data_IF_510810343426
#
_entry.id   IF_510810343426
#
_cell.length_a   1.000
_cell.length_b   1.000
_cell.length_c   1.000
_cell.angle_alpha   90.00
_cell.angle_beta   90.00
_cell.angle_gamma   90.00
#
_symmetry.space_group_name_H-M   'P 1'
#
loop_
_entity.id
_entity.type
_entity.pdbx_description
1 polymer ?
#
# COMPACT_ATOMS: atom_id res chain seq x y z
N UNK A 1 4.31 11.68 6.27
CA UNK A 1 4.05 10.30 7.73
C UNK A 1 5.32 9.85 7.72
N UNK A 2 5.86 10.00 9.23
CA UNK A 2 7.03 9.03 10.00
C UNK A 2 6.57 7.71 10.80
N UNK A 3 7.04 7.05 10.11
CA UNK A 3 6.62 5.88 10.44
C UNK A 3 7.41 5.40 11.45
N UNK A 4 7.17 5.48 12.82
CA UNK A 4 7.84 5.45 13.87
C UNK A 4 7.62 3.92 14.99
N UNK A 5 8.36 2.80 13.87
CA UNK A 5 8.56 1.59 14.54
C UNK A 5 8.88 1.22 15.85
N UNK A 6 8.68 0.62 16.60
CA UNK A 6 9.15 0.36 17.63
C UNK A 6 10.06 -1.38 17.87
N UNK A 7 11.39 -0.93 17.92
CA UNK A 7 11.83 -2.21 17.56
C UNK A 7 11.94 -3.06 19.01
N UNK A 8 10.70 -3.88 18.22
CA UNK A 8 10.43 -4.63 19.93
C UNK A 8 10.45 -6.17 19.23
N UNK A 9 10.47 -6.75 18.13
CA UNK A 9 11.00 -7.66 17.61
C UNK A 9 12.05 -8.90 17.83
N UNK A 10 12.61 -8.36 18.45
CA UNK A 10 13.94 -8.98 19.26
C UNK A 10 13.56 -9.93 20.90
N UNK A 11 13.79 -11.40 20.96
CA UNK A 11 13.35 -11.52 21.54
C UNK A 11 13.86 -10.95 22.94
N UNK A 12 15.11 -10.25 22.88
CA UNK A 12 16.27 -9.46 24.50
C UNK A 12 15.20 -8.66 24.65
N UNK A 13 14.68 -7.68 23.68
CA UNK A 13 14.19 -6.34 23.83
C UNK A 13 12.71 -6.86 24.45
N UNK A 14 11.66 -7.69 24.35
CA UNK A 14 10.73 -8.01 24.39
C UNK A 14 10.92 -8.41 26.13
N UNK A 15 11.49 -9.19 26.43
CA UNK A 15 12.18 -9.83 27.71
C UNK A 15 12.42 -8.52 28.78
N UNK A 16 13.05 -7.39 27.90
CA UNK A 16 13.64 -5.86 28.81
C UNK A 16 12.84 -5.11 29.31
N UNK A 17 11.79 -5.28 28.29
CA UNK A 17 10.21 -4.36 28.13
C UNK A 17 9.15 -5.17 28.92
N UNK A 18 9.41 -6.29 29.15
CA UNK A 18 8.60 -7.22 29.58
C UNK A 18 7.41 -7.44 28.85
N UNK A 19 6.17 -8.69 29.20
CA UNK A 19 5.34 -9.14 28.32
C UNK A 19 4.39 -8.85 28.40
N UNK A 20 4.16 -7.68 29.05
CA UNK A 20 2.64 -6.82 29.67
C UNK A 20 3.35 -5.02 29.57
N UNK A 21 2.29 -4.89 30.15
CA UNK A 21 2.63 -3.24 30.73
C UNK A 21 3.32 -2.81 31.44
N UNK A 22 4.83 -3.29 31.42
CA UNK A 22 5.34 -3.09 32.72
C UNK A 22 5.91 -1.65 32.83
N UNK A 23 6.89 -1.40 33.89
CA UNK A 23 7.05 -0.50 34.31
C UNK A 23 8.41 0.31 33.16
N UNK A 24 9.30 -0.52 32.65
CA UNK A 24 9.81 -0.34 31.74
C UNK A 24 9.20 -0.03 30.40
N UNK A 25 8.70 -0.77 29.81
CA UNK A 25 7.48 -0.15 28.31
C UNK A 25 7.15 1.07 28.62
N UNK A 26 6.46 1.42 29.96
CA UNK A 26 5.95 2.91 30.15
C UNK A 26 6.99 3.84 29.94
N UNK A 27 8.11 3.47 30.43
CA UNK A 27 9.36 4.78 30.46
C UNK A 27 9.88 4.66 29.05
N UNK A 28 9.77 3.50 28.60
CA UNK A 28 10.90 3.48 26.91
C UNK A 28 9.35 4.70 26.18
N UNK A 29 8.26 3.92 26.37
CA UNK A 29 6.92 4.74 25.46
C UNK A 29 7.27 6.05 25.64
N UNK A 30 6.78 6.36 27.43
CA UNK A 30 6.84 7.87 27.54
C UNK A 30 8.36 8.87 27.07
N UNK A 31 9.64 8.08 26.60
CA UNK A 31 10.71 8.54 26.49
C UNK A 31 11.02 8.76 25.00
N UNK A 32 10.16 8.14 24.03
CA UNK A 32 9.97 7.85 22.64
C UNK A 32 8.93 9.02 22.17
N UNK A 33 7.39 8.98 23.38
CA UNK A 33 6.60 10.69 22.85
C UNK A 33 7.90 11.89 23.10
N UNK A 34 8.27 11.92 24.21
CA UNK A 34 9.03 13.00 24.83
C UNK A 34 10.18 13.66 24.00
N UNK A 35 10.73 12.55 23.16
CA UNK A 35 11.64 12.76 21.94
C UNK A 35 11.27 13.57 20.65
N UNK A 36 10.10 12.66 20.20
CA UNK A 36 9.80 12.85 19.25
C UNK A 36 8.09 13.18 18.82
N UNK A 37 7.50 13.02 19.87
CA UNK A 37 5.96 13.01 19.34
C UNK A 37 5.28 14.55 18.96
N UNK A 38 6.55 15.84 19.43
CA UNK A 38 5.80 17.05 18.97
C UNK A 38 6.38 17.22 17.12
N UNK A 39 6.51 15.30 16.49
CA UNK A 39 6.47 15.66 15.05
C UNK A 39 5.27 15.58 14.60
N UNK A 40 4.64 16.76 13.42
CA UNK A 40 2.99 16.85 13.10
C UNK A 40 2.60 15.65 12.15
N UNK A 41 3.60 14.57 12.17
CA UNK A 41 3.02 13.61 10.91
C UNK A 41 3.95 12.41 11.70
N UNK A 42 3.76 11.62 12.61
CA UNK A 42 4.00 10.59 13.38
C UNK A 42 3.15 9.65 13.20
N UNK A 43 3.36 8.35 12.65
CA UNK A 43 2.82 7.03 13.14
C UNK A 43 3.33 6.40 14.25
N UNK A 44 2.91 5.66 15.30
CA UNK A 44 3.04 5.17 15.89
C UNK A 44 3.33 3.97 15.83
N UNK A 45 4.45 2.95 15.48
CA UNK A 45 4.13 1.34 14.78
C UNK A 45 4.54 0.54 16.36
N UNK A 46 3.81 -0.40 16.81
CA UNK A 46 3.35 -1.20 18.16
C UNK A 46 4.03 -2.13 17.95
N UNK A 47 5.83 -2.57 18.29
CA UNK A 47 5.56 -4.25 18.44
C UNK A 47 6.03 -4.46 16.99
N UNK A 48 7.54 -4.44 16.65
CA UNK A 48 7.91 -4.76 15.15
C UNK A 48 7.72 -6.44 15.54
N UNK A 49 6.78 -7.08 14.90
CA UNK A 49 6.30 -8.54 14.67
C UNK A 49 6.01 -8.45 16.21
N UNK A 50 5.23 -8.44 16.90
CA UNK A 50 4.26 -8.59 18.07
C UNK A 50 4.05 -9.98 18.48
N UNK A 51 4.17 -11.03 17.49
CA UNK A 51 3.85 -12.45 17.71
C UNK A 51 5.40 -13.31 17.56
N UNK A 52 6.33 -12.97 17.04
CA UNK A 52 7.50 -13.50 16.57
C UNK A 52 8.45 -13.53 17.84
N UNK A 53 9.03 -14.50 17.79
CA UNK A 53 9.95 -15.62 18.91
C UNK A 53 8.69 -15.65 20.13
N UNK A 54 8.16 -14.36 20.80
CA UNK A 54 7.63 -14.56 22.28
C UNK A 54 5.67 -13.96 21.65
N UNK A 55 5.12 -14.36 21.81
CA UNK A 55 4.06 -13.88 21.52
C UNK A 55 3.22 -12.82 22.56
N UNK A 56 3.33 -11.45 22.14
CA UNK A 56 2.81 -10.51 23.45
C UNK A 56 1.21 -10.71 23.41
N UNK A 57 0.18 -11.26 22.43
CA UNK A 57 -0.97 -11.17 22.52
C UNK A 57 -1.36 -10.37 22.39
N UNK A 58 -2.88 -10.24 21.52
CA UNK A 58 -3.62 -9.02 21.35
C UNK A 58 -4.29 -8.24 22.28
N UNK A 59 -4.63 -8.47 23.68
CA UNK A 59 -4.51 -8.10 25.36
C UNK A 59 -3.64 -7.16 25.85
N UNK A 60 -2.62 -7.75 25.13
CA UNK A 60 -1.30 -6.42 25.87
C UNK A 60 -1.01 -5.82 24.81
N UNK A 61 -1.21 -5.76 23.42
CA UNK A 61 -1.14 -5.01 22.71
C UNK A 61 -2.06 -3.68 22.70
N UNK A 62 -3.41 -4.19 22.83
CA UNK A 62 -4.17 -2.83 23.21
C UNK A 62 -3.75 -2.21 24.38
N UNK A 63 -3.41 -2.70 25.70
CA UNK A 63 -2.58 -2.13 26.70
C UNK A 63 -1.60 -1.40 26.50
N UNK A 64 -1.07 -1.41 25.48
CA UNK A 64 0.37 -0.86 24.95
C UNK A 64 -0.42 0.40 24.03
N UNK A 65 -0.99 0.03 23.14
CA UNK A 65 -1.59 0.77 22.22
C UNK A 65 -2.89 2.40 23.46
N UNK A 66 -3.75 1.78 24.30
CA UNK A 66 -4.07 2.42 25.57
C UNK A 66 -3.25 3.73 26.05
N UNK A 67 -2.06 3.03 26.87
CA UNK A 67 -0.85 3.87 27.06
C UNK A 67 -0.47 4.34 26.64
N UNK A 68 -0.49 4.34 24.87
CA UNK A 68 0.31 5.45 24.14
C UNK A 68 -0.83 6.93 23.81
N UNK A 69 -2.22 6.06 23.94
CA UNK A 69 -2.91 7.38 23.74
C UNK A 69 -3.54 8.30 24.82
N UNK A 70 -3.28 7.60 25.96
CA UNK A 70 -2.92 8.63 27.27
C UNK A 70 -2.30 9.19 27.62
N UNK A 71 -1.12 9.25 27.23
CA UNK A 71 0.75 9.73 27.16
C UNK A 71 0.83 10.82 25.62
N UNK A 72 0.28 10.28 24.85
CA UNK A 72 0.55 11.49 23.43
C UNK A 72 -0.56 12.62 23.64
N UNK A 73 0.36 13.81 23.80
CA UNK A 73 -0.53 14.76 24.14
C UNK A 73 -0.79 15.16 22.64
N UNK A 74 -0.79 15.24 21.61
CA UNK A 74 -0.95 15.11 20.03
C UNK A 74 -1.89 14.34 19.39
N UNK A 75 -2.05 12.98 19.88
CA UNK A 75 -3.40 11.77 19.73
C UNK A 75 -2.74 11.52 18.56
N UNK A 76 -1.54 10.89 17.86
CA UNK A 76 -1.10 10.57 16.96
C UNK A 76 -1.48 9.08 16.90
N UNK A 77 -1.86 8.37 15.35
CA UNK A 77 -2.35 7.38 14.82
C UNK A 77 -1.59 6.37 15.45
N UNK A 78 -1.83 5.30 15.71
CA UNK A 78 -1.28 4.25 16.06
C UNK A 78 -1.74 2.76 15.14
N UNK A 79 -0.23 2.06 15.28
CA UNK A 79 -1.02 0.53 14.18
C UNK A 79 0.41 -0.52 15.22
N UNK A 80 -0.13 -1.65 14.77
CA UNK A 80 0.94 -2.77 15.20
C UNK A 80 1.11 -3.62 14.27
N UNK A 81 2.34 -3.98 14.16
CA UNK A 81 3.45 -4.82 13.41
C UNK A 81 3.33 -6.33 13.64
N UNK A 82 3.21 -7.36 12.57
CA UNK A 82 2.95 -8.72 13.14
C UNK A 82 3.73 -9.73 11.98
N UNK A 83 4.33 -10.47 12.27
CA UNK A 83 4.95 -11.70 11.79
C UNK A 83 3.40 -12.70 10.87
N UNK A 84 3.78 -13.46 10.27
CA UNK A 84 3.50 -14.66 10.16
C UNK A 84 2.31 -14.07 9.00
N UNK A 85 0.99 -14.83 8.72
CA UNK A 85 -0.60 -14.53 8.20
C UNK A 85 -0.83 -13.42 8.70
N UNK A 86 -1.18 -12.18 7.74
CA UNK A 86 -2.05 -10.70 8.10
C UNK A 86 -3.17 -11.33 8.65
N UNK A 87 -4.17 -11.95 7.73
CA UNK A 87 -5.45 -12.13 7.85
C UNK A 87 -5.95 -13.03 9.01
N UNK A 88 -4.70 -13.40 10.08
CA UNK A 88 -5.27 -14.10 11.46
C UNK A 88 -4.69 -13.00 12.41
N UNK A 89 -3.27 -12.62 12.21
CA UNK A 89 -2.43 -11.94 12.89
C UNK A 89 -3.56 -10.39 13.29
N UNK A 90 -3.78 -10.06 12.42
CA UNK A 90 -4.61 -8.26 12.59
C UNK A 90 -5.70 -8.57 12.73
N UNK A 91 -6.73 -9.81 12.36
CA UNK A 91 -7.93 -10.27 12.83
C UNK A 91 -8.27 -9.58 14.08
N UNK A 92 -7.85 -9.57 15.35
CA UNK A 92 -8.10 -9.24 16.56
C UNK A 92 -8.12 -7.46 16.70
N UNK A 93 -7.57 -6.75 15.68
CA UNK A 93 -7.55 -5.37 15.73
C UNK A 93 -8.35 -4.54 14.80
N UNK A 94 -8.63 -5.17 13.63
CA UNK A 94 -9.91 -4.84 12.88
C UNK A 94 -10.94 -4.34 13.57
N UNK A 95 -11.33 -3.18 13.63
CA UNK A 95 -12.95 -2.31 13.82
C UNK A 95 -12.24 -1.35 15.55
N UNK A 96 -11.33 -2.39 16.01
CA UNK A 96 -10.22 -1.64 17.35
C UNK A 96 -10.12 0.11 16.75
N UNK A 97 -10.59 0.81 18.07
CA UNK A 97 -10.38 2.52 17.88
C UNK A 97 -8.75 2.93 18.50
N UNK A 98 -8.33 1.64 18.78
CA UNK A 98 -7.28 2.18 19.49
C UNK A 98 -5.86 1.89 17.73
N UNK A 99 -6.53 1.46 17.37
CA UNK A 99 -5.57 1.31 15.61
C UNK A 99 -6.13 1.61 14.61
N UNK A 100 -4.92 2.76 14.18
CA UNK A 100 -6.17 4.25 13.29
C UNK A 100 -5.45 3.83 11.68
N UNK A 101 -4.65 2.65 11.65
CA UNK A 101 -3.96 2.13 10.44
C UNK A 101 -3.71 0.53 10.26
N UNK A 102 -3.38 0.42 9.27
CA UNK A 102 -2.84 -1.07 9.20
C UNK A 102 -1.03 -1.41 8.97
N UNK A 103 -0.35 -1.81 9.63
CA UNK A 103 0.75 -2.30 9.41
C UNK A 103 1.21 -3.74 9.31
N UNK A 104 0.72 -4.37 7.86
CA UNK A 104 0.58 -5.37 7.14
C UNK A 104 2.33 -5.90 6.46
N UNK A 105 2.84 -6.89 6.46
CA UNK A 105 3.68 -7.75 6.73
C UNK A 105 2.92 -8.59 5.16
N UNK A 106 3.59 -9.33 3.90
CA UNK A 106 2.95 -10.02 3.23
C UNK A 106 4.27 -10.54 1.96
N UNK A 107 5.59 -10.69 2.94
CA UNK A 107 6.73 -11.29 2.06
C UNK A 107 6.40 -10.92 0.76
N UNK A 108 6.70 -11.73 -0.16
CA UNK A 108 6.34 -12.17 -1.52
C UNK A 108 4.72 -12.18 -1.85
N UNK A 109 3.82 -12.30 -1.01
CA UNK A 109 2.33 -12.03 -1.26
C UNK A 109 1.65 -11.25 -3.06
N UNK A 110 0.77 -11.45 -3.71
CA UNK A 110 0.69 -10.30 -4.19
C UNK A 110 -0.06 -9.12 -3.48
N UNK A 111 0.21 -8.11 -3.92
CA UNK A 111 0.09 -7.16 -2.94
C UNK A 111 -1.50 -6.70 -3.10
N UNK A 112 -2.08 -6.49 -3.65
CA UNK A 112 -3.47 -6.12 -4.70
C UNK A 112 -4.36 -6.85 -3.70
N UNK A 113 -5.10 -8.05 -3.73
CA UNK A 113 -5.34 -8.97 -3.46
C UNK A 113 -5.70 -8.85 -1.62
N UNK A 114 -4.05 -8.34 -1.19
CA UNK A 114 -4.22 -8.23 -0.04
C UNK A 114 -4.88 -6.96 0.69
N UNK A 115 -4.04 -5.70 0.23
CA UNK A 115 -4.89 -4.27 0.05
C UNK A 115 -6.41 -4.68 -0.07
N UNK A 116 -7.18 -4.97 -1.02
CA UNK A 116 -8.52 -4.85 -1.70
C UNK A 116 -9.29 -5.64 -0.09
N UNK A 117 -8.58 -6.86 0.29
CA UNK A 117 -9.39 -7.51 1.40
C UNK A 117 -9.47 -6.72 2.63
N UNK A 118 -8.13 -6.35 3.15
CA UNK A 118 -8.09 -5.51 4.85
C UNK A 118 -9.19 -4.31 4.45
N UNK A 119 -9.49 -3.19 2.94
CA UNK A 119 -10.17 -2.42 2.44
C UNK A 119 -11.65 -2.59 3.14
N UNK A 120 -12.36 -4.09 2.72
CA UNK A 120 -13.37 -4.46 2.86
C UNK A 120 -13.59 -5.09 4.40
N UNK A 121 -12.44 -5.69 4.80
CA UNK A 121 -12.56 -6.50 6.40
C UNK A 121 -12.84 -5.18 7.04
N UNK A 122 -12.36 -3.83 7.09
CA UNK A 122 -12.17 -2.71 7.93
C UNK A 122 -13.74 -1.85 7.74
N UNK A 123 -14.36 -1.81 6.35
CA UNK A 123 -15.50 -1.57 6.43
C UNK A 123 -16.45 -2.17 7.06
N UNK A 124 -16.54 -3.36 6.76
CA UNK A 124 -17.21 -4.31 7.31
C UNK A 124 -17.53 -4.44 8.96
N UNK A 125 -16.45 -3.78 9.35
CA UNK A 125 -16.02 -4.01 10.88
C UNK A 125 -16.66 -2.43 11.54
N UNK A 126 -16.95 -1.78 10.46
CA UNK A 126 -17.86 -0.37 10.48
C UNK A 126 -16.51 0.85 11.34
N UNK A 127 -15.37 0.25 10.67
CA UNK A 127 -14.07 1.50 10.48
C UNK A 127 -13.08 1.50 10.16
N UNK A 128 -13.34 1.89 8.52
CA UNK A 128 -12.56 1.95 7.48
C UNK A 128 -11.38 2.94 7.66
N UNK A 129 -10.27 2.64 7.93
CA UNK A 129 -8.88 2.92 7.56
C UNK A 129 -7.88 2.58 6.83
N UNK A 130 -6.54 3.53 6.92
CA UNK A 130 -6.07 3.84 5.91
C UNK A 130 -5.41 2.26 5.58
N UNK A 131 -5.47 1.36 4.29
CA UNK A 131 -4.49 0.24 4.48
C UNK A 131 -2.87 0.39 3.68
N UNK A 132 -1.52 0.48 4.93
CA UNK A 132 -0.61 0.52 4.87
C UNK A 132 0.40 -0.71 4.80
N UNK A 133 0.71 -1.58 3.67
CA UNK A 133 1.47 -2.48 3.75
C UNK A 133 3.25 -1.57 4.07
N UNK A 134 3.60 -2.14 5.09
CA UNK A 134 5.08 -1.79 5.84
C UNK A 134 6.43 -2.85 5.48
N UNK A 135 5.83 -4.36 4.66
CA UNK A 135 6.51 -5.47 4.66
C UNK A 135 6.93 -5.85 3.49
N UNK A 136 7.27 -5.89 2.13
CA UNK A 136 6.93 -6.65 0.91
C UNK A 136 8.67 -7.02 0.46
N UNK A 137 8.73 -7.89 -0.16
CA UNK A 137 9.96 -7.77 -1.16
C UNK A 137 9.25 -8.38 -2.71
N UNK A 138 10.24 -8.20 -3.37
CA UNK A 138 10.16 -8.53 -5.02
C UNK A 138 11.35 -9.68 -5.17
N UNK A 139 12.22 -10.27 -4.03
CA UNK A 139 13.27 -11.55 -3.57
C UNK A 139 12.50 -13.06 -4.62
N UNK A 140 13.74 -13.68 -4.75
CA UNK A 140 13.61 -14.89 -5.61
C UNK A 140 14.74 -15.89 -4.56
N UNK A 141 15.01 -15.47 -3.79
CA UNK A 141 15.92 -15.98 -3.01
C UNK A 141 15.01 -16.98 -1.85
N UNK A 142 16.07 -17.78 -1.09
CA UNK A 142 15.37 -18.76 -0.13
C UNK A 142 14.68 -17.85 1.16
N UNK A 143 15.28 -17.03 1.34
CA UNK A 143 14.58 -16.14 2.39
C UNK A 143 13.86 -15.20 1.43
N UNK A 144 12.34 -15.24 2.48
CA UNK A 144 11.54 -14.56 1.74
C UNK A 144 11.17 -12.95 2.14
N UNK A 145 12.23 -12.85 3.40
CA UNK A 145 12.17 -11.75 3.81
C UNK A 145 13.25 -10.43 3.74
N UNK A 146 14.49 -11.23 2.64
CA UNK A 146 15.59 -10.16 2.04
C UNK A 146 15.17 -9.46 1.03
N UNK A 147 15.49 -7.90 1.36
CA UNK A 147 15.31 -7.13 0.94
C UNK A 147 15.69 -7.17 -0.69
N UNK A 148 15.54 -6.69 -1.69
CA UNK A 148 15.65 -6.46 -3.43
C UNK A 148 15.64 -5.43 -3.85
N UNK A 149 16.62 -4.71 -4.51
CA UNK A 149 16.58 -2.92 -5.00
C UNK A 149 15.78 -3.50 -6.65
N UNK A 150 15.13 -4.40 -6.50
CA UNK A 150 14.45 -4.54 -7.93
C UNK A 150 13.50 -3.07 -8.63
N UNK A 151 14.06 -2.49 -8.59
CA UNK A 151 13.04 -0.83 -9.22
C UNK A 151 12.06 -1.19 -10.33
N UNK A 152 12.14 -2.48 -11.44
CA UNK A 152 11.09 -2.41 -12.06
C UNK A 152 10.46 -3.19 -11.46
N UNK A 153 10.76 -4.40 -10.99
CA UNK A 153 9.80 -5.68 -10.13
C UNK A 153 8.92 -4.55 -9.14
N UNK A 154 9.37 -3.62 -8.16
CA UNK A 154 9.10 -3.16 -7.54
C UNK A 154 7.69 -2.05 -8.01
N UNK A 155 8.16 -1.43 -8.86
CA UNK A 155 7.09 -0.27 -9.84
C UNK A 155 5.92 -1.31 -9.78
N UNK A 156 5.91 -2.41 -11.03
CA UNK A 156 5.08 -3.21 -11.45
C UNK A 156 4.33 -3.94 -10.66
N UNK A 157 4.91 -4.89 -9.91
CA UNK A 157 4.17 -6.16 -8.83
C UNK A 157 4.00 -4.99 -7.50
N UNK A 158 4.41 -4.42 -7.25
CA UNK A 158 4.41 -3.58 -5.62
C UNK A 158 3.28 -2.64 -5.40
N UNK A 159 4.07 -1.43 -6.51
CA UNK A 159 3.41 -0.13 -6.23
C UNK A 159 2.26 0.52 -6.61
N UNK A 160 2.23 0.17 -8.29
CA UNK A 160 0.78 0.55 -8.62
C UNK A 160 -0.16 -0.34 -7.97
N UNK A 161 -0.06 -1.57 -8.26
CA UNK A 161 -0.47 -2.53 -7.45
C UNK A 161 -1.52 -2.19 -6.15
N UNK A 162 -0.68 -1.85 -5.40
CA UNK A 162 -0.97 -1.35 -3.94
C UNK A 162 -1.93 0.25 -4.02
N UNK A 163 -1.57 0.99 -5.29
CA UNK A 163 -2.05 1.99 -5.13
C UNK A 163 -3.22 2.65 -5.76
N UNK A 164 -3.80 1.12 -6.93
CA UNK A 164 -5.18 1.15 -7.42
C UNK A 164 -5.85 0.41 -7.15
N UNK A 165 -5.67 -0.65 -5.73
CA UNK A 165 -5.80 -1.16 -5.10
C UNK A 165 -6.74 0.04 -3.36
N UNK A 166 -6.27 1.11 -3.88
CA UNK A 166 -6.41 2.34 -2.63
C UNK A 166 -5.62 1.65 -1.27
N UNK A 167 -4.34 1.31 -1.44
CA UNK A 167 -3.58 1.37 -0.17
C UNK A 167 -2.11 2.02 -0.44
N UNK A 168 -1.69 2.06 1.01
CA UNK A 168 -0.09 2.99 0.73
C UNK A 168 1.05 1.75 1.54
N UNK A 169 2.20 1.76 1.30
CA UNK A 169 3.42 1.20 1.29
C UNK A 169 4.49 2.02 1.80
N UNK A 170 5.28 1.03 2.15
CA UNK A 170 6.89 1.25 2.90
C UNK A 170 7.43 0.17 2.20
N UNK A 171 8.89 0.96 1.88
CA UNK A 171 9.71 0.35 0.88
C UNK A 171 11.07 -0.17 1.86
N UNK A 172 11.08 -1.75 2.41
CA UNK A 172 12.80 -1.82 3.03
C UNK A 172 13.50 -1.84 1.44
N UNK A 173 14.51 -0.95 2.04
CA UNK A 173 15.68 -1.10 0.97
C UNK A 173 17.05 -2.02 1.28
N UNK A 174 17.17 -2.48 0.05
CA UNK A 174 18.32 -3.50 0.01
C UNK A 174 19.31 -3.45 0.91
N UNK A 175 20.00 -2.49 1.21
CA UNK A 175 20.53 -2.41 2.13
C UNK A 175 20.65 -2.09 3.67
N UNK A 176 19.29 -2.18 4.23
CA UNK A 176 18.91 -2.42 5.04
C UNK A 176 18.92 -1.30 6.12
N UNK A 177 19.92 -1.49 7.42
CA UNK A 177 20.35 -0.37 7.88
C UNK A 177 21.51 0.84 7.17
N UNK A 178 21.96 0.78 6.29
CA UNK A 178 23.21 1.53 5.90
C UNK A 178 22.84 2.66 5.24
N UNK A 179 22.53 3.42 6.00
CA UNK A 179 21.63 5.19 5.92
C UNK A 179 22.54 6.13 5.49
N UNK A 180 24.02 5.77 4.73
CA UNK A 180 25.00 6.26 4.57
C UNK A 180 24.42 7.51 3.38
N UNK A 181 24.12 6.67 2.45
CA UNK A 181 23.47 7.40 0.77
C UNK A 181 22.45 6.93 0.26
N UNK A 182 21.19 7.76 0.74
CA UNK A 182 19.45 7.45 -0.32
C UNK A 182 19.95 7.97 -1.65
N UNK A 183 21.29 8.18 -2.16
CA UNK A 183 20.94 8.80 -3.80
C UNK A 183 20.92 7.37 -4.26
N UNK A 184 21.06 6.40 -3.85
CA UNK A 184 21.10 5.14 -4.76
C UNK A 184 19.80 4.56 -4.66
N UNK A 185 18.50 4.97 -4.28
CA UNK A 185 16.93 4.70 -4.88
C UNK A 185 16.60 5.78 -5.46
N UNK A 186 17.18 7.06 -6.07
CA UNK A 186 16.57 7.54 -6.71
C UNK A 186 15.91 7.66 -7.78
N UNK A 187 15.74 6.46 -8.71
CA UNK A 187 15.05 5.69 -9.55
C UNK A 187 13.52 5.53 -8.63
N UNK A 188 13.68 4.49 -7.80
CA UNK A 188 12.63 4.23 -6.50
C UNK A 188 12.27 5.55 -6.38
N UNK A 189 12.33 6.19 -5.54
CA UNK A 189 11.43 7.80 -5.34
C UNK A 189 11.06 8.36 -6.26
N UNK A 190 11.83 8.57 -7.83
CA UNK A 190 11.44 8.96 -9.03
C UNK A 190 10.20 8.02 -9.18
N UNK A 191 9.45 6.80 -9.28
CA UNK A 191 8.69 5.90 -9.63
C UNK A 191 7.93 5.89 -8.58
N UNK A 192 7.93 6.32 -7.50
CA UNK A 192 7.25 6.39 -6.34
C UNK A 192 6.10 8.04 -6.58
N UNK A 193 6.83 9.20 -6.55
CA UNK A 193 6.50 10.28 -7.16
C UNK A 193 5.88 10.37 -8.28
N UNK A 194 6.11 9.43 -9.41
CA UNK A 194 5.42 9.33 -10.68
C UNK A 194 4.11 9.01 -10.34
N UNK A 195 3.80 8.11 -9.71
CA UNK A 195 2.69 6.93 -9.30
C UNK A 195 1.84 7.99 -7.88
N UNK A 196 2.42 8.69 -7.51
CA UNK A 196 1.82 9.59 -6.75
C UNK A 196 1.12 10.80 -7.30
N UNK A 197 1.89 11.52 -7.93
CA UNK A 197 1.36 12.94 -8.96
C UNK A 197 0.66 12.56 -9.72
N UNK A 198 0.23 11.01 -10.29
CA UNK A 198 -0.78 10.58 -11.50
C UNK A 198 -2.30 10.60 -10.23
N UNK A 199 -1.98 10.29 -9.44
CA UNK A 199 -3.32 9.84 -8.21
C UNK A 199 -3.71 11.36 -8.30
N UNK A 200 -2.84 11.85 -7.18
CA UNK A 200 -3.41 13.13 -6.63
C UNK A 200 -3.55 14.26 -7.41
N UNK A 201 -3.28 14.59 -8.68
CA UNK A 201 -3.09 15.76 -9.58
C UNK A 201 -4.55 15.28 -10.69
N UNK A 202 -4.77 13.96 -10.40
CA UNK A 202 -5.78 13.48 -11.90
C UNK A 202 -7.38 13.24 -11.39
N UNK A 203 -6.82 12.62 -10.26
CA UNK A 203 -8.40 11.97 -9.32
C UNK A 203 -8.37 12.11 -7.67
N UNK A 204 -9.79 12.10 -7.74
CA UNK A 204 -10.04 12.05 -6.31
C UNK A 204 -10.43 10.86 -5.25
N UNK A 205 -8.71 10.23 -5.23
CA UNK A 205 -8.37 8.59 -5.00
C UNK A 205 -9.38 8.59 -3.81
N UNK A 206 -8.94 8.95 -2.74
CA UNK A 206 -9.66 8.88 -1.80
C UNK A 206 -11.37 8.81 -1.45
N UNK A 207 -11.80 8.37 -2.92
CA UNK A 207 -13.29 8.71 -3.32
C UNK A 207 -13.36 7.81 -4.40
N UNK A 208 -12.61 6.39 -4.55
CA UNK A 208 -12.61 5.82 -5.41
C UNK A 208 -12.33 4.15 -4.99
N UNK A 209 -13.01 3.31 -5.59
CA UNK A 209 -13.13 1.97 -5.10
C UNK A 209 -12.26 1.15 -6.13
N UNK A 210 -11.32 -0.04 -5.78
CA UNK A 210 -11.36 -1.23 -6.51
C UNK A 210 -12.41 -1.61 -7.26
N UNK A 211 -12.37 -1.90 -9.23
CA UNK A 211 -13.14 -2.02 -9.90
C UNK A 211 -12.49 -2.71 -10.70
N UNK A 212 -11.82 -3.82 -10.44
CA UNK A 212 -10.86 -4.93 -11.35
C UNK A 212 -12.35 -5.69 -12.29
N UNK A 213 -13.01 -5.75 -11.86
CA UNK A 213 -14.69 -6.65 -12.63
C UNK A 213 -15.02 -5.78 -13.74
N UNK A 214 -14.73 -4.59 -13.89
CA UNK A 214 -15.04 -3.93 -14.86
C UNK A 214 -13.82 -4.25 -15.79
N UNK A 215 -12.70 -4.79 -16.04
CA UNK A 215 -11.60 -5.33 -17.26
C UNK A 215 -12.06 -6.59 -17.50
N UNK A 216 -12.07 -6.56 -18.90
CA UNK A 216 -11.63 -8.41 -19.43
C UNK A 216 -10.80 -8.36 -20.63
N UNK A 217 -9.86 -9.26 -20.57
CA UNK A 217 -9.67 -9.98 -21.50
C UNK A 217 -8.07 -9.44 -21.91
N UNK A 218 -7.29 -8.71 -21.31
CA UNK A 218 -6.29 -7.77 -20.82
C UNK A 218 -5.27 -9.12 -20.51
N UNK A 219 -3.96 -8.58 -20.92
CA UNK A 219 -3.07 -9.72 -20.25
C UNK A 219 -2.69 -9.94 -18.93
N UNK A 220 -2.60 -11.21 -18.68
CA UNK A 220 -2.31 -11.48 -17.07
C UNK A 220 -0.71 -11.74 -17.39
N UNK A 221 0.31 -10.73 -16.44
CA UNK A 221 1.50 -10.80 -15.89
C UNK A 221 2.11 -11.12 -15.18
N UNK A 222 3.25 -12.06 -15.35
CA UNK A 222 4.23 -13.25 -15.08
C UNK A 222 5.52 -12.16 -13.96
N UNK A 223 4.76 -11.75 -13.30
CA UNK A 223 6.29 -10.74 -12.44
C UNK A 223 6.90 -12.03 -11.95
N UNK A 224 8.34 -11.53 -11.40
CA UNK A 224 9.47 -11.98 -10.65
C UNK A 224 9.00 -12.84 -9.05
N UNK A 225 7.79 -12.30 -8.93
CA UNK A 225 7.15 -12.65 -7.30
C UNK A 225 5.70 -13.05 -7.28
N UNK A 226 5.08 -11.84 -8.12
CA UNK A 226 3.24 -11.46 -8.18
C UNK A 226 2.94 -12.08 -9.35
N UNK A 227 2.05 -12.69 -9.48
CA UNK A 227 1.26 -13.08 -11.00
C UNK A 227 -0.02 -12.23 -11.07
N UNK A 228 -0.25 -10.85 -11.63
CA UNK A 228 -2.08 -10.09 -11.20
C UNK A 228 -1.51 -9.48 -12.86
N UNK A 229 -3.20 -9.45 -13.26
CA UNK A 229 -3.58 -8.64 -14.20
C UNK A 229 -3.92 -7.05 -14.49
N UNK A 230 -4.88 -6.35 -14.95
CA UNK A 230 -4.92 -5.49 -15.33
C UNK A 230 -5.59 -4.45 -13.97
N UNK A 231 -5.65 -3.55 -13.75
CA UNK A 231 -6.23 -3.03 -12.84
C UNK A 231 -7.48 -2.23 -13.00
N UNK A 232 -8.48 -1.54 -12.03
CA UNK A 232 -9.36 -0.44 -12.46
C UNK A 232 -9.92 0.46 -10.97
N UNK A 233 -9.31 1.28 -10.68
CA UNK A 233 -9.34 1.98 -9.62
C UNK A 233 -10.32 2.98 -10.03
N UNK A 234 -11.78 3.24 -9.57
CA UNK A 234 -12.92 3.69 -10.13
C UNK A 234 -13.88 4.86 -8.67
N UNK A 235 -13.97 6.36 -9.52
CA UNK A 235 -15.08 6.44 -9.39
C UNK A 235 -16.19 6.27 -9.98
N UNK A 236 -17.46 5.49 -10.24
CA UNK A 236 -18.29 5.57 -11.57
C UNK A 236 -18.49 6.74 -12.00
N UNK A 237 -18.72 6.56 -13.36
CA UNK A 237 -19.30 7.97 -13.99
C UNK A 237 -18.92 9.59 -13.47
N UNK A 238 -17.46 9.51 -13.16
CA UNK A 238 -16.75 10.31 -12.90
C UNK A 238 -14.94 10.33 -13.53
N UNK A 239 -14.50 9.08 -13.09
CA UNK A 239 -13.09 9.13 -13.19
C UNK A 239 -12.56 7.27 -13.22
N UNK A 240 -11.58 6.80 -13.93
CA UNK A 240 -11.14 5.48 -13.69
C UNK A 240 -9.78 5.94 -13.98
N UNK A 241 -8.97 4.92 -12.92
CA UNK A 241 -7.54 5.08 -12.65
C UNK A 241 -7.68 3.44 -13.56
N UNK A 242 -6.68 3.10 -14.92
CA UNK A 242 -6.47 1.54 -15.13
C UNK A 242 -4.54 1.81 -15.13
N UNK A 243 -4.43 0.49 -14.47
CA UNK A 243 -3.13 -0.04 -14.31
C UNK A 243 -2.90 -1.76 -15.46
N UNK A 244 -2.35 -1.60 -16.76
CA UNK A 244 -1.62 -2.61 -17.08
C UNK A 244 -0.50 -2.95 -16.85
N UNK A 245 -0.22 -4.12 -15.93
CA UNK A 245 1.89 -4.57 -15.61
C UNK A 245 2.16 -4.77 -17.22
N UNK A 246 1.35 -5.29 -17.97
CA UNK A 246 2.15 -4.88 -19.76
C UNK A 246 0.54 -4.65 -20.26
N UNK A 247 0.67 -3.89 -21.41
CA UNK A 247 -0.40 -3.55 -22.23
C UNK A 247 -0.44 -3.76 -23.49
N UNK A 248 -0.01 -5.39 -24.11
CA UNK A 248 0.41 -6.32 -24.85
C UNK A 248 -1.53 -6.61 -25.61
N UNK A 249 -2.15 -6.92 -24.58
CA UNK A 249 -3.61 -6.75 -24.14
C UNK A 249 -3.82 -5.79 -23.43
N UNK A 250 -4.35 -4.87 -23.79
CA UNK A 250 -5.63 -3.96 -22.51
C UNK A 250 -7.14 -4.51 -22.56
N UNK A 251 -7.32 -5.30 -23.27
CA UNK A 251 -8.86 -5.82 -23.12
C UNK A 251 -9.66 -4.69 -23.11
N UNK A 252 -10.69 -4.79 -22.89
CA UNK A 252 -12.41 -4.42 -22.66
C UNK A 252 -12.91 -3.73 -21.49
N UNK A 253 -13.28 -2.50 -21.06
CA UNK A 253 -13.56 -1.75 -20.22
C UNK A 253 -15.40 -1.74 -20.08
N UNK A 254 -15.68 -2.26 -19.28
CA UNK A 254 -17.17 -1.84 -18.88
C UNK A 254 -17.54 -0.99 -17.91
N UNK A 255 -18.11 0.01 -19.31
CA UNK A 255 -18.56 1.65 -18.59
C UNK A 255 -20.17 1.27 -18.81
N UNK A 256 -21.25 0.35 -19.18
CA UNK A 256 -22.43 0.39 -18.88
C UNK A 256 -23.03 1.06 -18.44
N UNK A 257 -23.39 0.95 -16.99
CA UNK A 257 -23.49 1.98 -16.25
C UNK A 257 -22.73 3.41 -15.95
N UNK A 258 -22.52 4.23 -17.05
CA UNK A 258 -21.58 4.83 -16.39
C UNK A 258 -21.41 5.77 -18.10
N UNK A 259 -22.49 6.34 -18.34
CA UNK A 259 -23.20 7.61 -19.74
C UNK A 259 -22.25 8.96 -19.48
N UNK A 260 -21.88 9.45 -21.12
CA UNK A 260 -21.26 10.54 -20.72
C UNK A 260 -20.12 10.15 -21.99
N UNK A 261 -19.32 11.42 -21.92
CA UNK A 261 -17.98 11.64 -22.78
C UNK A 261 -16.77 10.98 -21.96
N UNK A 262 -15.96 10.81 -22.07
CA UNK A 262 -14.61 10.57 -21.03
C UNK A 262 -13.38 11.09 -22.57
N UNK A 263 -12.93 11.77 -21.36
CA UNK A 263 -11.38 12.09 -22.63
C UNK A 263 -10.31 10.51 -21.91
N UNK A 264 -9.65 9.95 -22.47
CA UNK A 264 -8.46 9.06 -22.73
C UNK A 264 -7.36 9.88 -22.89
N UNK A 265 -6.43 9.05 -21.74
CA UNK A 265 -5.07 9.29 -22.15
C UNK A 265 -4.05 8.55 -21.30
N UNK A 266 -3.21 7.86 -21.95
CA UNK A 266 -2.01 7.16 -21.51
C UNK A 266 -1.37 7.73 -20.61
N UNK A 267 -0.98 7.24 -19.48
CA UNK A 267 0.24 7.91 -18.80
C UNK A 267 1.86 6.76 -18.56
N UNK A 268 2.38 7.26 -18.69
CA UNK A 268 3.99 6.66 -18.83
C UNK A 268 4.38 6.49 -17.29
N UNK A 269 4.19 5.00 -16.66
CA UNK A 269 4.93 5.21 -15.38
C UNK A 269 6.35 5.40 -15.32
N UNK A 270 7.02 5.16 -16.10
CA UNK A 270 8.11 5.03 -16.21
C UNK A 270 9.01 6.56 -16.67
N UNK A 271 8.43 7.64 -17.20
CA UNK A 271 8.52 8.96 -16.97
C UNK A 271 7.83 9.77 -16.57
N UNK A 272 6.80 9.32 -15.98
CA UNK A 272 5.35 10.17 -15.54
C UNK A 272 5.02 11.28 -16.01
N UNK A 273 5.03 11.06 -17.30
CA UNK A 273 4.09 11.94 -18.27
C UNK A 273 2.82 11.20 -19.32
N UNK A 274 1.61 12.14 -19.23
CA UNK A 274 0.79 11.48 -20.49
C UNK A 274 1.78 11.37 -21.82
N UNK A 275 1.23 10.72 -22.41
CA UNK A 275 1.60 10.49 -24.21
C UNK A 275 0.29 10.96 -25.20
N UNK A 276 0.40 11.18 -26.10
CA UNK A 276 -0.50 12.14 -27.11
C UNK A 276 -1.67 12.67 -26.62
N UNK A 277 -2.30 13.29 -27.45
CA UNK A 277 -3.31 14.31 -27.33
C UNK A 277 -4.41 13.78 -26.21
N UNK A 278 -4.76 12.72 -26.37
CA UNK A 278 -5.87 11.89 -25.71
C UNK A 278 -7.30 11.62 -26.34
N UNK A 279 -7.87 10.54 -26.22
CA UNK A 279 -9.20 10.53 -27.21
C UNK A 279 -10.27 10.45 -26.65
N UNK A 280 -11.53 10.85 -27.24
CA UNK A 280 -12.76 10.46 -26.55
C UNK A 280 -13.40 9.65 -26.81
N UNK A 281 -13.95 9.05 -25.77
CA UNK A 281 -15.00 7.83 -25.77
C UNK A 281 -15.75 8.16 -25.15
N UNK A 282 -17.04 7.11 -25.85
CA UNK A 282 -18.34 7.34 -25.08
C UNK A 282 -18.91 5.92 -24.13
N UNK A 283 -19.25 6.55 -22.79
CA UNK A 283 -19.57 5.50 -22.21
C UNK A 283 -21.18 5.22 -22.35
N UNK A 284 -21.61 4.27 -21.67
CA UNK A 284 -22.91 3.79 -21.72
C UNK A 284 -22.94 2.17 -22.33
N UNK A 285 -22.22 1.72 -22.47
CA UNK A 285 -21.60 0.31 -23.15
C UNK A 285 -19.87 -0.35 -22.49
N UNK A 286 -19.93 -1.19 -23.06
CA UNK A 286 -18.36 -1.90 -23.07
C UNK A 286 -17.66 -1.30 -23.99
N UNK A 287 -16.43 -0.73 -23.84
CA UNK A 287 -15.34 -0.21 -24.84
C UNK A 287 -13.94 -0.97 -24.86
N UNK A 288 -13.55 -1.21 -26.30
CA UNK A 288 -12.07 -1.86 -26.18
C UNK A 288 -11.12 -0.89 -25.71
N UNK A 289 -10.40 -0.73 -25.30
CA UNK A 289 -9.31 0.41 -24.24
C UNK A 289 -7.99 0.87 -25.72
N UNK A 290 -7.81 -0.30 -26.51
CA UNK A 290 -6.51 -0.26 -27.76
C UNK A 290 -5.16 -0.06 -26.98
N UNK A 291 -4.40 0.25 -27.87
CA UNK A 291 -2.86 -0.17 -27.05
C UNK A 291 -2.74 1.29 -27.04
N UNK A 292 -1.27 1.53 -26.30
CA UNK A 292 -0.53 2.62 -25.72
C UNK A 292 0.36 2.77 -27.37
N UNK A 293 0.34 3.82 -27.06
CA UNK A 293 1.65 4.72 -28.86
C UNK A 293 2.63 3.90 -28.94
N UNK A 294 3.39 3.38 -28.16
CA UNK A 294 4.45 2.46 -28.13
C UNK A 294 4.51 1.78 -26.70
N UNK A 295 5.56 0.65 -27.00
CA UNK A 295 6.35 -0.10 -25.98
C UNK A 295 5.11 -1.09 -25.38
N UNK A 296 4.19 -1.50 -25.98
CA UNK A 296 3.13 -1.91 -26.09
C UNK A 296 3.06 -3.58 -24.73
N UNK A 297 4.42 -3.95 -25.20
CA UNK A 297 5.10 -5.15 -24.24
C UNK A 297 5.38 -4.68 -21.91
N UNK A 298 5.30 -3.11 -22.77
CA UNK A 298 5.50 -2.37 -20.76
C UNK A 298 4.23 -1.87 -19.99
N UNK A 299 4.48 -2.06 -18.86
CA UNK A 299 3.60 -1.30 -17.87
C UNK A 299 2.76 0.38 -18.19
N UNK A 300 1.49 0.39 -18.53
CA UNK A 300 0.87 2.10 -18.64
C UNK A 300 -0.28 1.53 -17.76
N UNK A 301 -0.47 3.10 -17.09
CA UNK A 301 -1.30 3.55 -16.68
C UNK A 301 -2.61 4.31 -17.90
N UNK A 302 -3.12 4.04 -17.36
CA UNK A 302 -4.59 4.95 -18.25
C UNK A 302 -5.61 5.60 -17.26
N UNK A 303 -5.76 6.82 -17.59
CA UNK A 303 -6.79 8.04 -17.21
C UNK A 303 -7.82 7.82 -18.36
N UNK A 304 -9.33 7.59 -17.56
CA UNK A 304 -10.57 7.97 -18.28
C UNK A 304 -11.15 9.05 -17.54
N UNK A 305 -11.52 10.22 -17.76
CA UNK A 305 -12.21 11.78 -16.63
C UNK A 305 -13.39 12.13 -17.59
N UNK A 306 -14.24 12.05 -16.78
CA UNK A 306 -16.16 12.53 -17.45
C UNK A 306 -15.11 13.88 -18.23
N UNK A 307 -15.84 14.26 -19.26
CA UNK A 307 -15.54 15.88 -19.97
C UNK A 307 -16.53 16.20 -19.44
#
# INVERSE_FOLDING_TARGET
>A
MLHCVFNEAERNNKKELGLTLTTERKLFYREMIARFGHHNAILWNLCEEYNLNINLGPENVRAFARYIHETDPYDHPVTVHHSSDPFVMLKPFIGDELFSVTSIQIGRRDIEPVVERFRRLTREAGRPIPIAVDEFTVTTHDKPWLPEDDIKALRVEKLWPAYLSGGQLEFIVGDLLKTENFAKYEDLWRYIWYARKFLEENVPFWEMEPADDLLEGESVYKGKTSTHDGQVFAKPGQCYALYFPSARKTGTLDLTDSRGRFQKRWYNPRSGQFVGSGASVKGGGKIIIGSPAEDAEKDWALLLKRM
#
